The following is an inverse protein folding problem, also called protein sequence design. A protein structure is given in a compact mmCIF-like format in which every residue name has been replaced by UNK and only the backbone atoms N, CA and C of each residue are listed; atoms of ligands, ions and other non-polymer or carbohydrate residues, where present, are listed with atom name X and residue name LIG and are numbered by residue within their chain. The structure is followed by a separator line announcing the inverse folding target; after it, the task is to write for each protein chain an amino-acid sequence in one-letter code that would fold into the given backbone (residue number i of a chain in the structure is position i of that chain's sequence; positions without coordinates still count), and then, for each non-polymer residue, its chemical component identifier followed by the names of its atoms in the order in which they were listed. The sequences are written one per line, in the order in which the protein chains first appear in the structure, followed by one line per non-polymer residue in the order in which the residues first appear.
data_IF_643147590802
#
_entry.id   IF_643147590802
#
_cell.length_a   1.000
_cell.length_b   1.000
_cell.length_c   1.000
_cell.angle_alpha   90.00
_cell.angle_beta   90.00
_cell.angle_gamma   90.00
#
_symmetry.space_group_name_H-M   'P 1'
#
loop_
_entity.id
_entity.type
_entity.pdbx_description
1 polymer ?
#
# COMPACT_ATOMS: atom_id res chain seq x y z
N UNK A 1 16.49 -25.15 37.93
CA UNK A 1 17.04 -24.40 37.01
C UNK A 1 17.94 -24.67 36.46
N UNK A 2 17.59 -24.80 35.08
CA UNK A 2 18.87 -25.81 34.46
C UNK A 2 19.33 -24.23 33.30
N UNK A 3 20.98 -24.14 33.58
CA UNK A 3 21.66 -23.04 33.15
C UNK A 3 22.43 -23.33 31.44
N UNK A 4 21.74 -23.95 30.96
CA UNK A 4 22.07 -24.63 29.66
C UNK A 4 21.17 -23.73 28.31
N UNK A 5 20.53 -23.04 29.15
CA UNK A 5 19.53 -22.40 28.04
C UNK A 5 20.50 -21.21 27.13
N UNK A 6 21.14 -21.34 25.87
CA UNK A 6 21.83 -20.51 25.34
C UNK A 6 20.86 -19.48 24.78
N UNK A 7 20.42 -18.31 24.53
CA UNK A 7 20.13 -17.46 23.88
C UNK A 7 19.84 -18.01 22.42
N UNK A 8 18.41 -17.86 21.99
CA UNK A 8 17.94 -18.75 20.56
C UNK A 8 18.99 -17.96 19.23
N UNK A 9 19.23 -16.51 19.88
CA UNK A 9 19.96 -15.88 18.78
C UNK A 9 21.56 -16.37 18.44
N UNK A 10 22.25 -17.31 18.94
CA UNK A 10 23.41 -17.58 19.20
C UNK A 10 23.42 -18.61 18.33
N UNK A 11 21.97 -19.60 18.25
CA UNK A 11 22.05 -20.59 17.35
C UNK A 11 21.61 -19.86 15.89
N UNK A 12 21.22 -19.04 15.75
CA UNK A 12 20.47 -18.82 14.56
C UNK A 12 22.24 -18.02 13.34
N UNK A 13 22.06 -17.94 12.28
CA UNK A 13 22.78 -17.42 11.20
C UNK A 13 22.38 -15.66 11.01
N UNK A 14 23.44 -15.10 9.90
CA UNK A 14 23.02 -13.96 10.14
C UNK A 14 21.66 -13.60 9.80
N UNK A 15 21.42 -14.26 8.58
CA UNK A 15 20.69 -13.99 7.42
C UNK A 15 19.06 -14.34 8.37
N UNK A 16 18.97 -15.32 9.07
CA UNK A 16 17.82 -15.51 10.32
C UNK A 16 17.84 -14.78 11.30
N UNK A 17 19.05 -13.79 11.91
CA UNK A 17 18.51 -12.65 12.86
C UNK A 17 18.09 -11.09 11.83
N UNK A 18 18.57 -11.51 10.74
CA UNK A 18 18.24 -10.45 9.72
C UNK A 18 16.56 -10.51 9.86
N UNK A 19 16.24 -11.89 9.21
CA UNK A 19 14.79 -12.01 9.22
C UNK A 19 13.72 -11.54 10.31
N UNK A 20 14.18 -12.11 11.31
CA UNK A 20 13.76 -11.45 12.60
C UNK A 20 13.70 -10.26 12.60
N UNK A 21 14.61 -9.72 12.85
CA UNK A 21 15.24 -8.24 12.96
C UNK A 21 14.20 -7.16 12.06
N UNK A 22 13.57 -8.21 10.82
CA UNK A 22 13.26 -7.23 9.70
C UNK A 22 11.83 -7.85 9.16
N UNK A 23 11.14 -8.24 10.35
CA UNK A 23 9.78 -9.31 9.73
C UNK A 23 8.87 -8.19 8.94
N UNK A 24 8.08 -8.77 8.43
CA UNK A 24 7.54 -8.25 7.40
C UNK A 24 5.94 -8.82 7.03
N UNK A 25 4.94 -8.68 6.88
CA UNK A 25 3.61 -9.11 6.48
C UNK A 25 3.75 -9.73 5.47
N UNK A 26 4.32 -8.98 4.20
CA UNK A 26 4.47 -9.35 3.00
C UNK A 26 5.07 -10.44 2.99
N UNK A 27 6.56 -10.77 3.34
CA UNK A 27 7.24 -11.63 3.19
C UNK A 27 6.12 -13.18 4.20
N UNK A 28 5.63 -12.82 5.31
CA UNK A 28 4.83 -13.66 5.66
C UNK A 28 4.00 -14.32 4.78
N UNK A 29 2.95 -13.49 3.98
CA UNK A 29 1.98 -13.71 3.21
C UNK A 29 2.56 -14.74 1.83
N UNK A 30 3.57 -14.63 1.30
CA UNK A 30 4.48 -15.35 0.48
C UNK A 30 4.73 -16.76 1.21
N UNK A 31 5.40 -17.09 2.47
CA UNK A 31 5.42 -17.60 3.36
C UNK A 31 3.78 -18.79 3.66
N UNK A 32 2.91 -18.05 3.70
CA UNK A 32 1.21 -18.89 3.99
C UNK A 32 1.09 -18.95 1.98
N UNK A 33 1.56 -18.89 1.42
CA UNK A 33 1.06 -19.26 0.33
C UNK A 33 2.16 -20.32 -0.23
N UNK A 34 2.84 -20.58 -0.17
CA UNK A 34 4.06 -21.01 -0.86
C UNK A 34 3.39 -22.73 0.66
N UNK A 35 3.47 -22.49 1.74
CA UNK A 35 2.93 -23.78 2.53
C UNK A 35 1.44 -23.98 2.35
N UNK A 36 0.17 -23.30 1.81
CA UNK A 36 -1.20 -23.47 1.55
C UNK A 36 -0.82 -24.40 -0.50
N UNK A 37 -0.02 -23.79 -0.85
CA UNK A 37 0.24 -24.56 -1.92
C UNK A 37 0.47 -26.15 -2.13
N UNK A 38 1.74 -26.44 -0.99
CA UNK A 38 2.03 -27.81 -0.58
C UNK A 38 1.20 -28.66 -0.01
N UNK A 39 -0.04 -28.17 0.79
CA UNK A 39 -0.66 -28.52 2.00
C UNK A 39 -2.17 -28.76 2.06
N UNK A 40 -2.46 -27.61 0.83
CA UNK A 40 -4.06 -27.64 0.64
C UNK A 40 -4.14 -27.86 -1.05
N UNK A 41 -5.60 -27.90 -1.52
CA UNK A 41 -5.79 -27.86 -3.14
C UNK A 41 -5.96 -26.71 -3.90
N UNK A 42 -5.11 -25.49 -3.63
CA UNK A 42 -4.43 -24.54 -4.02
C UNK A 42 -3.61 -24.59 -4.66
N UNK A 43 -3.99 -24.62 -5.66
CA UNK A 43 -2.75 -24.46 -6.66
C UNK A 43 -2.09 -23.46 -7.26
N UNK A 44 -1.98 -22.49 -7.01
CA UNK A 44 -1.47 -20.79 -7.85
C UNK A 44 0.04 -21.08 -8.58
N UNK A 45 -0.65 -20.57 -9.68
CA UNK A 45 0.48 -20.52 -10.52
C UNK A 45 1.76 -19.62 -10.16
N UNK A 46 2.99 -19.77 -10.77
CA UNK A 46 4.04 -18.82 -10.33
C UNK A 46 3.56 -17.18 -10.38
N UNK A 47 2.72 -16.91 -11.69
CA UNK A 47 2.93 -15.96 -11.78
C UNK A 47 1.88 -15.03 -11.12
N UNK A 48 0.95 -15.43 -10.81
CA UNK A 48 -0.05 -14.99 -9.47
C UNK A 48 0.44 -14.94 -8.21
N UNK A 49 1.70 -16.00 -7.52
CA UNK A 49 2.29 -15.78 -6.61
C UNK A 49 3.25 -14.52 -6.84
N UNK A 50 4.14 -14.47 -7.89
CA UNK A 50 4.92 -13.34 -7.96
C UNK A 50 4.08 -11.78 -8.27
N UNK A 51 2.96 -12.15 -8.90
CA UNK A 51 2.06 -10.79 -8.76
C UNK A 51 1.48 -10.12 -7.76
N UNK A 52 1.97 -11.26 -6.35
CA UNK A 52 1.52 -10.76 -5.21
C UNK A 52 2.80 -10.48 -4.31
N UNK A 53 4.35 -10.47 -4.80
CA UNK A 53 5.59 -10.08 -4.24
C UNK A 53 5.26 -8.23 -4.18
N UNK A 54 4.96 -7.90 -3.48
CA UNK A 54 5.13 -6.18 -3.32
C UNK A 54 6.70 -5.71 -3.00
N UNK A 55 7.38 -6.47 -2.44
CA UNK A 55 8.93 -6.25 -2.02
C UNK A 55 9.52 -7.55 -2.59
N UNK A 56 10.54 -7.48 -4.04
CA UNK A 56 11.35 -8.22 -4.40
C UNK A 56 12.40 -8.32 -3.75
N UNK A 57 12.59 -8.14 -2.81
CA UNK A 57 14.35 -8.40 -1.49
C UNK A 57 14.15 -9.11 -0.36
N UNK A 58 14.92 -9.97 0.12
CA UNK A 58 15.61 -10.24 0.98
C UNK A 58 15.95 -10.05 1.88
N UNK A 59 16.20 -9.94 3.22
CA UNK A 59 16.61 -9.24 4.80
C UNK A 59 17.77 -8.80 4.79
N UNK A 60 19.06 -9.50 3.87
CA UNK A 60 20.45 -9.25 3.75
C UNK A 60 20.11 -7.98 2.16
N UNK A 61 19.34 -7.79 1.90
CA UNK A 61 19.57 -7.36 0.50
C UNK A 61 18.54 -6.12 0.24
N UNK A 62 18.54 -5.50 1.54
CA UNK A 62 17.62 -4.16 2.02
C UNK A 62 18.16 -2.63 1.51
N UNK A 63 17.22 -1.83 0.90
CA UNK A 63 18.01 -0.92 0.21
C UNK A 63 17.23 0.36 0.48
N UNK A 64 17.44 1.18 0.03
CA UNK A 64 16.86 2.73 0.20
C UNK A 64 15.65 3.13 -0.91
N UNK A 65 15.20 2.34 -1.31
CA UNK A 65 14.33 2.92 -2.73
C UNK A 65 12.74 2.24 -2.57
N UNK A 66 11.65 2.83 -2.96
CA UNK A 66 10.70 2.31 -2.39
C UNK A 66 10.29 1.12 -2.52
N UNK A 67 10.82 -0.04 -3.25
CA UNK A 67 10.36 -1.35 -3.75
C UNK A 67 11.28 -2.28 -3.09
N UNK A 68 12.31 -1.41 -2.49
CA UNK A 68 13.26 -2.20 -1.71
C UNK A 68 13.57 -2.16 0.15
N UNK A 69 13.21 -1.25 0.29
CA UNK A 69 13.01 -0.93 2.13
C UNK A 69 12.53 -1.67 2.94
N UNK A 70 11.49 -2.88 2.16
CA UNK A 70 11.22 -3.79 3.16
C UNK A 70 11.20 -5.06 2.43
N UNK A 71 11.48 -6.41 3.46
CA UNK A 71 11.66 -7.46 2.63
C UNK A 71 10.22 -8.43 1.72
N UNK A 72 9.83 -9.21 1.02
CA UNK A 72 8.73 -9.91 0.50
C UNK A 72 9.70 -11.34 0.51
N UNK A 73 10.44 -12.19 1.28
CA UNK A 73 10.63 -13.06 1.87
C UNK A 73 12.10 -13.39 2.36
N UNK A 74 11.66 -14.41 3.08
CA UNK A 74 12.80 -14.65 4.17
C UNK A 74 13.62 -15.94 3.64
N UNK A 75 14.28 -16.22 4.59
CA UNK A 75 15.55 -17.15 3.93
C UNK A 75 15.19 -18.91 3.73
N UNK A 76 14.23 -19.21 4.33
CA UNK A 76 13.81 -20.34 4.63
C UNK A 76 12.98 -20.65 2.94
N UNK A 77 12.15 -19.46 2.57
CA UNK A 77 11.78 -19.37 1.21
C UNK A 77 12.16 -19.12 -0.19
N UNK A 78 13.92 -18.67 0.32
CA UNK A 78 15.09 -17.97 -0.97
C UNK A 78 14.96 -18.66 -2.14
N UNK A 79 15.08 -20.15 -1.88
CA UNK A 79 15.10 -20.85 -3.07
C UNK A 79 14.08 -20.69 -3.97
N UNK A 80 12.69 -21.10 -3.30
CA UNK A 80 11.46 -21.04 -3.93
C UNK A 80 10.77 -19.67 -4.13
N UNK A 81 11.67 -18.69 -4.03
CA UNK A 81 11.29 -17.13 -4.47
C UNK A 81 11.91 -16.83 -5.73
N UNK A 82 13.12 -17.29 -5.88
CA UNK A 82 14.57 -17.40 -7.12
C UNK A 82 14.05 -18.03 -7.70
N UNK A 83 13.30 -19.11 -7.50
CA UNK A 83 12.78 -20.50 -8.58
C UNK A 83 11.32 -19.70 -9.36
N UNK A 84 10.74 -18.70 -8.28
CA UNK A 84 9.50 -18.11 -9.16
C UNK A 84 9.77 -17.17 -10.40
N UNK A 85 10.89 -16.22 -9.81
CA UNK A 85 11.56 -15.45 -10.11
C UNK A 85 11.67 -15.92 -11.81
N UNK A 86 12.68 -16.76 -12.20
CA UNK A 86 13.37 -17.53 -13.00
C UNK A 86 12.69 -18.16 -13.98
N UNK A 87 11.21 -18.70 -13.32
CA UNK A 87 10.58 -19.19 -14.28
C UNK A 87 9.37 -18.25 -14.62
N UNK A 88 8.96 -17.19 -14.29
CA UNK A 88 8.07 -15.88 -14.40
C UNK A 88 8.79 -15.36 -14.94
N UNK A 89 9.69 -15.10 -15.07
CA UNK A 89 10.96 -14.15 -16.38
C UNK A 89 11.31 -12.36 -15.21
N UNK A 90 10.87 -12.51 -13.87
CA UNK A 90 11.54 -11.76 -13.11
C UNK A 90 12.47 -11.14 -12.60
N UNK A 91 13.43 -12.04 -13.17
CA UNK A 91 14.87 -11.97 -12.88
C UNK A 91 15.99 -11.15 -13.90
N UNK A 92 16.57 -10.33 -13.78
CA UNK A 92 17.06 -9.58 -14.85
C UNK A 92 18.21 -10.12 -15.01
N UNK A 93 18.99 -9.55 -16.14
CA UNK A 93 20.58 -10.11 -16.68
C UNK A 93 21.35 -9.87 -15.18
N UNK A 94 20.86 -9.02 -14.18
CA UNK A 94 22.06 -8.90 -12.78
C UNK A 94 22.25 -9.71 -12.25
N UNK A 95 20.78 -10.77 -12.27
CA UNK A 95 20.64 -11.73 -11.36
C UNK A 95 19.53 -11.22 -10.17
N UNK A 96 19.41 -9.82 -10.69
CA UNK A 96 18.06 -9.52 -9.25
C UNK A 96 17.01 -9.71 -9.63
N UNK A 97 15.89 -10.16 -8.82
CA UNK A 97 14.53 -9.75 -8.80
C UNK A 97 13.76 -8.56 -8.53
N UNK A 98 13.03 -8.54 -9.75
CA UNK A 98 12.42 -7.03 -10.46
C UNK A 98 10.74 -7.52 -9.50
N UNK A 99 9.85 -6.63 -9.75
CA UNK A 99 8.93 -6.33 -9.62
C UNK A 99 7.86 -7.07 -10.57
N UNK A 100 7.14 -7.87 -10.66
CA UNK A 100 6.27 -8.56 -11.60
C UNK A 100 5.22 -7.22 -12.08
N UNK A 101 4.83 -6.68 -13.21
CA UNK A 101 4.39 -5.71 -13.28
C UNK A 101 2.46 -5.66 -13.12
N UNK A 102 2.65 -6.54 -12.75
CA UNK A 102 0.53 -6.92 -12.23
C UNK A 102 0.88 -6.45 -10.36
N UNK A 103 1.94 -6.78 -9.85
CA UNK A 103 2.14 -5.99 -8.59
C UNK A 103 2.15 -4.31 -7.95
N UNK A 104 2.61 -3.76 -9.38
CA UNK A 104 2.14 -2.49 -8.96
C UNK A 104 0.99 -2.01 -9.35
N UNK A 105 -0.03 -2.69 -10.22
CA UNK A 105 -1.71 -2.60 -9.68
C UNK A 105 -2.42 -2.86 -9.22
N UNK A 106 -1.73 -4.25 -8.31
CA UNK A 106 -2.32 -4.94 -6.98
C UNK A 106 -2.01 -3.27 -5.78
N UNK A 107 -0.88 -3.11 -5.46
CA UNK A 107 -0.12 -2.41 -4.85
C UNK A 107 -1.30 -0.90 -5.02
N UNK A 108 -1.70 -0.54 -5.79
CA UNK A 108 -2.30 0.63 -6.39
C UNK A 108 -3.39 0.14 -6.14
N UNK A 109 -4.28 -0.76 -6.50
CA UNK A 109 -5.60 -1.16 -5.71
C UNK A 109 -5.94 -1.04 -4.43
N UNK A 110 -4.96 -1.83 -3.97
CA UNK A 110 -4.84 -1.73 -2.41
C UNK A 110 -4.63 -0.23 -1.48
N UNK A 111 -3.85 0.19 -2.22
CA UNK A 111 -4.30 2.03 -1.64
C UNK A 111 -5.08 2.33 -2.24
N UNK A 112 -5.73 2.65 -2.99
CA UNK A 112 -7.37 3.02 -3.45
C UNK A 112 -8.08 2.36 -2.77
N UNK A 113 -8.40 1.10 -2.69
CA UNK A 113 -9.30 0.54 -1.40
C UNK A 113 -9.31 1.03 0.05
N UNK A 114 -8.07 1.05 0.28
CA UNK A 114 -7.61 1.35 1.89
C UNK A 114 -8.16 3.26 2.42
N UNK A 115 -7.39 3.81 1.54
CA UNK A 115 -7.71 5.19 1.83
C UNK A 115 -9.49 5.62 1.15
N UNK A 116 -10.03 4.86 0.59
CA UNK A 116 -11.54 5.07 0.50
C UNK A 116 -12.04 4.50 1.43
N UNK A 117 -11.98 2.78 1.42
CA UNK A 117 -13.04 2.27 2.60
C UNK A 117 -12.89 2.79 3.65
N UNK A 118 -11.74 3.38 4.26
CA UNK A 118 -11.61 3.94 5.94
C UNK A 118 -11.83 5.00 6.10
N UNK A 119 -11.77 5.76 5.22
CA UNK A 119 -12.79 7.31 4.78
C UNK A 119 -14.22 7.32 4.88
N UNK A 120 -14.67 5.98 4.08
CA UNK A 120 -16.28 5.76 4.20
C UNK A 120 -16.41 5.55 5.51
N UNK A 121 -15.68 4.26 6.44
CA UNK A 121 -16.34 4.05 7.17
C UNK A 121 -16.28 5.49 8.46
N UNK A 122 -14.88 5.22 8.57
CA UNK A 122 -14.93 6.81 9.37
C UNK A 122 -16.48 7.85 9.06
N UNK A 123 -16.68 7.98 7.97
CA UNK A 123 -18.12 9.04 8.41
C UNK A 123 -18.78 8.34 8.78
N UNK A 124 -19.29 6.93 7.96
CA UNK A 124 -20.81 6.35 8.31
C UNK A 124 -20.51 6.29 10.02
N UNK A 125 -19.40 5.93 10.39
CA UNK A 125 -19.28 5.50 11.90
C UNK A 125 -19.40 6.91 12.59
N UNK A 126 -19.72 8.05 12.18
CA UNK A 126 -19.63 9.17 13.02
C UNK A 126 -18.68 9.83 13.43
N UNK A 127 -17.41 9.31 13.39
CA UNK A 127 -15.83 9.66 13.53
C UNK A 127 -15.43 10.93 12.61
N UNK A 128 -16.05 11.50 12.32
CA UNK A 128 -15.92 12.79 11.22
C UNK A 128 -16.89 12.82 10.54
N UNK A 129 -17.01 14.55 10.58
CA UNK A 129 -18.65 14.90 9.76
C UNK A 129 -17.76 15.12 8.30
N UNK A 130 -18.75 14.91 7.15
CA UNK A 130 -18.31 15.57 6.03
C UNK A 130 -18.29 17.10 5.99
N UNK A 131 -18.70 17.77 7.37
CA UNK A 131 -18.55 19.00 6.78
C UNK A 131 -16.86 19.31 7.58
N UNK A 132 -16.65 18.57 8.52
CA UNK A 132 -14.78 18.91 8.73
C UNK A 132 -14.41 18.20 7.58
N UNK A 133 -14.40 17.00 7.30
CA UNK A 133 -13.94 17.14 6.12
C UNK A 133 -13.66 17.52 4.83
N UNK A 134 -14.50 18.02 4.80
CA UNK A 134 -14.43 19.47 3.43
C UNK A 134 -13.73 20.94 3.93
N UNK A 135 -14.03 20.92 4.97
CA UNK A 135 -13.32 22.24 5.74
C UNK A 135 -11.21 21.71 5.95
N UNK A 136 -11.07 20.56 6.37
CA UNK A 136 -9.16 20.07 6.08
C UNK A 136 -9.29 20.02 4.67
N UNK A 137 -9.97 19.80 3.92
CA UNK A 137 -9.75 19.58 2.23
C UNK A 137 -9.53 20.33 1.66
N UNK A 138 -10.36 21.75 2.03
CA UNK A 138 -9.94 22.86 1.14
C UNK A 138 -8.63 24.14 2.01
N UNK A 139 -8.41 23.53 3.29
CA UNK A 139 -7.23 24.27 4.01
C UNK A 139 -6.14 23.55 3.36
N UNK A 140 -5.94 22.08 3.14
CA UNK A 140 -5.03 21.27 2.87
C UNK A 140 -4.77 21.72 1.24
N UNK A 141 -5.84 22.21 0.86
CA UNK A 141 -5.47 21.95 -0.84
C UNK A 141 -4.74 23.50 -1.24
N UNK A 142 -5.35 24.35 -0.39
CA UNK A 142 -4.55 25.77 -0.73
C UNK A 142 -2.77 25.75 -0.05
N UNK A 143 -2.82 24.84 1.05
CA UNK A 143 -1.48 24.98 1.15
C UNK A 143 -0.79 23.92 0.76
N UNK A 144 -0.97 22.96 0.18
CA UNK A 144 -0.03 22.58 -1.01
C UNK A 144 -0.48 22.81 -2.12
N UNK A 145 -1.28 23.50 -2.74
CA UNK A 145 -1.45 23.62 -4.30
C UNK A 145 -0.50 24.88 -4.41
N UNK A 146 -0.36 25.31 -2.84
CA UNK A 146 0.97 27.08 -3.07
C UNK A 146 2.35 26.34 -3.38
N UNK A 147 2.62 25.33 -2.86
CA UNK A 147 3.81 24.85 -2.82
C UNK A 147 4.19 23.46 -3.60
N UNK A 148 3.49 23.13 -4.78
CA UNK A 148 3.27 22.23 -5.93
C UNK A 148 3.66 23.10 -7.37
N UNK A 149 4.56 21.89 -7.88
CA UNK A 149 4.85 22.57 -9.30
C UNK A 149 4.32 21.66 -10.23
N UNK A 150 2.92 21.56 -9.70
CA UNK A 150 2.05 20.90 -10.38
C UNK A 150 1.31 21.60 -11.80
N UNK A 151 0.99 21.04 -12.94
CA UNK A 151 -0.09 22.00 -13.83
C UNK A 151 -1.16 22.16 -13.20
N UNK A 152 -1.68 23.27 -13.84
CA UNK A 152 -2.95 24.06 -13.42
C UNK A 152 -4.34 23.13 -13.66
N UNK A 153 -4.16 21.89 -14.55
CA UNK A 153 -5.24 21.30 -14.90
C UNK A 153 -5.37 20.26 -14.02
N UNK A 154 -3.92 19.60 -13.11
CA UNK A 154 -4.19 18.83 -12.24
C UNK A 154 -4.53 18.99 -11.01
N UNK A 155 -3.92 20.33 -10.41
CA UNK A 155 -4.73 21.48 -9.39
C UNK A 155 -6.22 21.49 -9.65
N UNK A 156 -6.52 21.66 -10.78
CA UNK A 156 -8.57 22.22 -10.62
C UNK A 156 -9.18 20.59 -10.87
N UNK A 157 -8.42 19.53 -10.99
CA UNK A 157 -9.02 18.59 -10.97
C UNK A 157 -9.26 18.31 -9.65
N UNK A 158 -8.28 18.07 -8.45
CA UNK A 158 -8.18 17.63 -7.39
C UNK A 158 -9.59 19.10 -6.96
N UNK A 159 -9.78 20.08 -7.02
CA UNK A 159 -10.54 21.08 -6.50
C UNK A 159 -12.26 20.47 -7.28
N UNK A 160 -12.07 19.86 -8.20
CA UNK A 160 -13.38 19.58 -9.00
C UNK A 160 -13.96 18.23 -7.70
N UNK A 161 -12.83 17.46 -7.49
CA UNK A 161 -12.88 16.56 -6.87
C UNK A 161 -13.73 16.59 -5.37
N UNK A 162 -13.29 17.85 -4.70
CA UNK A 162 -13.93 18.41 -3.63
C UNK A 162 -15.09 19.11 -3.30
N UNK A 163 -15.39 19.92 -4.61
CA UNK A 163 -16.24 20.81 -5.06
C UNK A 163 -17.31 19.78 -4.98
N UNK A 164 -17.64 18.68 -6.04
CA UNK A 164 -18.20 17.27 -6.06
C UNK A 164 -18.68 16.83 -4.50
N UNK A 165 -18.30 16.81 -3.52
CA UNK A 165 -18.11 16.09 -2.58
C UNK A 165 -19.01 16.88 -1.64
N UNK A 166 -19.19 18.55 -1.60
CA UNK A 166 -19.75 19.47 -1.56
C UNK A 166 -20.79 19.47 -1.94
N UNK A 167 -21.17 19.21 -3.15
CA UNK A 167 -22.44 19.83 -4.19
C UNK A 167 -22.91 18.44 -3.34
N UNK A 168 -22.44 16.90 -3.13
CA UNK A 168 -23.34 16.03 -2.87
C UNK A 168 -24.30 15.61 -1.41
N UNK A 169 -23.24 17.13 -0.37
CA UNK A 169 -23.53 16.97 0.93
C UNK A 169 -24.52 17.54 1.04
N UNK A 170 -24.82 18.83 0.42
CA UNK A 170 -26.03 19.60 0.24
C UNK A 170 -26.89 19.21 -0.86
N UNK A 171 -26.91 18.32 -1.58
CA UNK A 171 -28.31 17.34 -2.13
C UNK A 171 -28.48 16.26 -1.41
N UNK A 172 -28.26 15.45 -0.48
CA UNK A 172 -28.21 14.34 -0.06
C UNK A 172 -28.50 14.58 1.59
N UNK A 173 -29.84 14.09 1.83
CA UNK A 173 -29.80 14.24 3.69
C UNK A 173 -28.97 13.63 4.39
N UNK A 174 -28.96 12.44 3.61
CA UNK A 174 -27.69 11.05 4.00
C UNK A 174 -26.10 11.72 3.80
N UNK A 175 -25.40 11.23 4.97
CA UNK A 175 -24.37 11.63 4.89
C UNK A 175 -23.53 10.24 4.79
N UNK A 176 -24.16 9.20 4.67
CA UNK A 176 -23.32 7.80 4.38
C UNK A 176 -23.76 7.48 2.83
N UNK A 177 -25.21 8.40 1.91
CA UNK A 177 -24.87 7.89 0.96
C UNK A 177 -24.75 9.01 -0.31
N UNK A 178 -24.14 10.36 0.46
CA UNK A 178 -23.35 11.18 0.13
C UNK A 178 -21.78 10.73 -0.31
N UNK A 179 -21.46 10.40 0.90
CA UNK A 179 -20.05 9.88 0.60
C UNK A 179 -19.87 8.58 0.34
N UNK A 180 -20.60 7.71 0.12
CA UNK A 180 -20.75 6.44 -1.36
C UNK A 180 -20.66 6.66 -2.54
N UNK A 181 -21.50 7.98 -3.18
CA UNK A 181 -21.66 8.37 -4.53
C UNK A 181 -20.34 9.17 -4.24
N UNK A 182 -19.69 10.01 -3.77
CA UNK A 182 -18.34 10.59 -3.65
C UNK A 182 -16.88 9.77 -3.70
N UNK A 183 -16.93 8.85 -3.21
CA UNK A 183 -15.93 7.48 -2.86
C UNK A 183 -15.75 6.70 -4.32
N UNK A 184 -17.00 6.50 -4.90
CA UNK A 184 -17.32 5.26 -6.28
C UNK A 184 -16.30 7.06 -6.96
N UNK A 185 -17.23 8.00 -7.37
CA UNK A 185 -16.17 8.83 -8.22
C UNK A 185 -14.94 9.15 -8.27
N UNK A 186 -14.41 9.01 -6.77
CA UNK A 186 -13.36 9.04 -6.07
C UNK A 186 -12.48 7.95 -6.98
N UNK A 187 -12.85 6.88 -6.31
CA UNK A 187 -12.28 5.73 -7.06
C UNK A 187 -11.83 5.47 -8.67
N UNK A 188 -13.17 5.82 -9.36
CA UNK A 188 -12.98 5.96 -10.96
C UNK A 188 -11.89 6.93 -11.25
N UNK A 189 -12.10 8.14 -10.34
CA UNK A 189 -10.47 8.71 -10.83
C UNK A 189 -9.45 8.19 -10.59
N UNK A 190 -8.98 7.93 -9.43
CA UNK A 190 -8.01 7.43 -9.28
C UNK A 190 -7.28 5.70 -9.76
N UNK A 191 -8.26 5.55 -10.40
CA UNK A 191 -8.11 3.86 -11.57
C UNK A 191 -7.56 4.71 -12.21
N UNK A 192 -8.42 5.47 -13.17
CA UNK A 192 -7.88 5.95 -14.54
C UNK A 192 -6.29 6.94 -14.33
N UNK A 193 -6.09 7.23 -13.25
CA UNK A 193 -4.52 7.75 -12.90
C UNK A 193 -3.24 6.41 -12.50
N UNK A 194 -4.08 5.49 -11.92
CA UNK A 194 -3.27 4.75 -12.03
C UNK A 194 -3.27 3.55 -14.24
N UNK A 195 -3.74 3.52 -14.12
CA UNK A 195 -3.75 3.06 -15.75
C UNK A 195 -3.31 3.56 -16.63
N UNK A 196 -3.36 5.16 -16.68
CA UNK A 196 -2.77 6.35 -16.81
C UNK A 196 -0.77 6.11 -16.97
N UNK A 197 -0.57 6.36 -15.59
CA UNK A 197 1.16 5.81 -14.97
C UNK A 197 1.22 4.49 -15.77
N UNK A 198 0.54 3.68 -15.49
CA UNK A 198 1.41 2.46 -15.83
C UNK A 198 1.84 2.03 -17.39
N UNK A 199 0.05 2.45 -18.06
CA UNK A 199 0.83 2.38 -19.52
C UNK A 199 1.88 3.08 -20.03
N UNK A 200 2.12 4.33 -19.53
CA UNK A 200 3.08 5.59 -20.22
C UNK A 200 4.20 4.93 -19.21
N UNK A 201 4.60 4.35 -18.35
CA UNK A 201 5.82 3.79 -17.66
C UNK A 201 5.97 1.75 -18.06
N UNK A 202 5.06 1.78 -18.81
CA UNK A 202 5.20 0.40 -19.15
C UNK A 202 6.42 -0.32 -19.23
N UNK A 203 7.35 0.00 -20.37
CA UNK A 203 8.27 -0.04 -20.66
C UNK A 203 9.34 -0.17 -19.45
N UNK A 204 9.45 0.93 -18.63
CA UNK A 204 10.20 0.77 -17.38
C UNK A 204 10.20 -0.30 -16.71
N UNK A 205 8.78 -0.52 -16.15
CA UNK A 205 8.29 -1.39 -15.34
C UNK A 205 8.85 -3.01 -16.21
N UNK A 206 8.71 -3.45 -17.20
CA UNK A 206 9.07 -4.64 -17.98
C UNK A 206 10.23 -5.04 -18.13
N UNK A 207 11.29 -3.79 -18.11
CA UNK A 207 12.50 -3.53 -18.25
C UNK A 207 13.12 -3.81 -16.91
N UNK A 208 12.31 -4.01 -15.45
CA UNK A 208 12.70 -3.56 -14.14
C UNK A 208 13.39 -2.36 -13.89
N UNK A 209 13.23 -1.05 -14.43
CA UNK A 209 13.75 0.28 -14.24
C UNK A 209 12.87 1.36 -13.41
N UNK A 210 11.71 0.77 -12.82
CA UNK A 210 10.52 1.61 -12.50
C UNK A 210 10.33 1.16 -10.84
N UNK A 211 11.09 2.06 -10.15
CA UNK A 211 11.74 1.60 -8.49
C UNK A 211 10.46 2.85 -7.36
N UNK A 212 9.23 2.77 -8.61
CA UNK A 212 8.29 3.89 -7.43
C UNK A 212 7.17 2.86 -7.82
N UNK A 213 6.16 3.58 -6.40
CA UNK A 213 4.73 3.42 -6.38
C UNK A 213 4.24 4.00 -7.77
N UNK A 214 2.61 3.74 -8.22
CA UNK A 214 2.15 4.18 -9.58
C UNK A 214 1.28 5.95 -9.38
N UNK A 215 1.77 6.41 -7.71
CA UNK A 215 1.00 7.46 -7.54
C UNK A 215 2.02 8.59 -6.79
N UNK A 216 3.55 7.86 -7.43
CA UNK A 216 5.02 8.81 -6.83
C UNK A 216 5.08 9.44 -8.18
N UNK A 217 5.58 10.78 -7.55
CA UNK A 217 5.93 12.02 -8.78
C UNK A 217 4.78 11.69 -9.93
N UNK A 218 3.72 11.67 -9.88
CA UNK A 218 2.71 12.07 -10.56
C UNK A 218 1.87 13.40 -10.63
N UNK A 219 1.62 13.40 -11.78
CA UNK A 219 0.89 15.16 -12.02
C UNK A 219 -0.05 15.37 -11.31
N UNK A 220 -0.79 13.98 -10.87
CA UNK A 220 -1.77 13.85 -10.34
C UNK A 220 -1.95 13.81 -8.36
N UNK A 221 -0.90 13.57 -8.04
CA UNK A 221 0.31 13.37 -7.02
C UNK A 221 -1.32 14.19 -5.69
N UNK A 222 -1.61 15.49 -6.25
CA UNK A 222 -2.02 16.40 -4.95
C UNK A 222 -3.49 15.71 -4.43
N UNK A 223 -4.47 15.14 -5.27
CA UNK A 223 -5.36 14.09 -4.46
C UNK A 223 -4.99 13.09 -3.57
N UNK A 224 -3.78 12.45 -3.84
CA UNK A 224 -3.76 11.61 -3.05
C UNK A 224 -2.76 12.04 -2.02
N UNK A 225 -1.70 12.83 -2.14
CA UNK A 225 -1.37 13.27 -1.00
C UNK A 225 -2.63 13.95 0.27
N UNK A 226 -3.79 14.80 -0.63
CA UNK A 226 -4.57 15.14 0.00
C UNK A 226 -5.08 14.17 1.08
N UNK A 227 -5.51 13.20 0.63
CA UNK A 227 -6.09 11.57 0.88
C UNK A 227 -4.97 10.99 1.88
N UNK A 228 -3.93 10.70 2.08
CA UNK A 228 -2.94 10.28 2.71
C UNK A 228 -2.76 11.11 4.09
N UNK A 229 -3.00 12.61 4.08
CA UNK A 229 -3.04 13.15 5.01
C UNK A 229 -4.50 13.22 5.91
N UNK A 230 -5.88 13.12 5.03
CA UNK A 230 -6.81 12.78 5.44
C UNK A 230 -6.72 11.74 6.75
N UNK A 231 -6.08 10.89 5.99
CA UNK A 231 -6.29 9.21 6.74
C UNK A 231 -5.06 9.19 8.09
N UNK A 232 -4.02 10.10 7.90
CA UNK A 232 -3.80 10.15 8.99
C UNK A 232 -4.74 11.16 9.92
N UNK A 233 -4.57 12.64 9.71
CA UNK A 233 -5.78 12.92 10.42
C UNK A 233 -6.80 12.58 11.45
N UNK A 234 -7.61 12.26 10.39
CA UNK A 234 -9.00 11.08 11.28
C UNK A 234 -9.12 9.97 11.44
N UNK A 235 -8.20 8.94 10.75
CA UNK A 235 -8.23 7.64 10.76
C UNK A 235 -7.41 7.09 11.99
N UNK A 236 -5.87 7.03 11.62
CA UNK A 236 -4.69 7.12 12.48
C UNK A 236 -4.21 7.65 13.30
N UNK A 237 -4.81 8.77 13.92
CA UNK A 237 -4.83 9.45 14.83
C UNK A 237 -6.21 9.42 15.95
N UNK A 238 -6.86 9.09 15.32
CA UNK A 238 -8.27 8.80 16.39
C UNK A 238 -8.27 7.93 17.50
N UNK A 239 -8.47 8.96 18.51
CA UNK A 239 -8.83 8.41 19.78
C UNK A 239 -8.98 6.57 20.24
N UNK A 240 -10.08 6.61 19.17
CA UNK A 240 -11.17 5.32 19.36
C UNK A 240 -10.64 4.42 18.64
N UNK A 241 -9.52 4.83 17.37
CA UNK A 241 -8.19 3.81 16.79
C UNK A 241 -7.55 3.21 17.92
N UNK A 242 -6.53 4.52 18.37
CA UNK A 242 -5.33 4.05 19.23
C UNK A 242 -6.10 3.51 20.51
N UNK A 243 -6.97 3.65 20.52
CA UNK A 243 -7.62 2.69 22.26
C UNK A 243 -7.80 1.43 21.82
N UNK A 244 -8.82 1.10 20.10
CA UNK A 244 -8.78 -0.10 20.25
C UNK A 244 -7.86 -1.07 20.22
N UNK A 245 -6.46 -0.35 19.42
CA UNK A 245 -5.16 -1.17 19.11
C UNK A 245 -4.40 -1.29 20.63
N UNK A 246 -4.49 -0.36 21.72
CA UNK A 246 -3.62 -0.92 22.96
C UNK A 246 -4.67 -1.31 23.87
N UNK A 247 -6.15 -1.42 23.67
CA UNK A 247 -6.65 -2.66 24.45
C UNK A 247 -6.80 -4.40 23.61
N UNK A 248 -6.39 -4.31 22.41
CA UNK A 248 -5.84 -5.71 21.58
C UNK A 248 -4.74 -6.37 22.14
N UNK A 249 -3.93 -5.42 21.92
CA UNK A 249 -2.33 -5.40 22.85
C UNK A 249 -2.13 -5.76 23.98
N UNK A 250 -3.19 -5.56 24.75
CA UNK A 250 -3.34 -6.02 26.09
C UNK A 250 -4.34 -6.74 26.30
N UNK A 251 -5.04 -7.48 25.42
CA UNK A 251 -5.50 -8.55 25.66
C UNK A 251 -4.65 -10.19 25.15
N UNK A 252 -3.65 -9.83 24.65
CA UNK A 252 -2.24 -10.68 24.04
C UNK A 252 -1.12 -10.63 25.48
N UNK A 253 -0.86 -10.33 26.30
CA UNK A 253 -0.37 -10.36 27.32
C UNK A 253 -1.26 -10.82 28.94
#
# INVERSE_FOLDING_TARGET
KNTDEQPIIKLLNQKQIADLENFEGNAQALRILLKARHQSEINLPFSIISALIKYPTLSDELGTETIRHKIGCYQSEEKTFLRIAKEVGTMNSEHNVVRHPLAYLVEAADDIAYMTADLEDAVKSGLISINDLLDFLYDEYEQLGKNMHESQPHINRTKEIIDHLASLNKQEHDSAKAMNQWVTYLRKWLMYVVCWRFSRSYDQILQGNFDNDLFYNNNHSLTVKLLKKVMVKFVFNSRIITCLLYTSDAADD
#
